data_IF_046669176063
#
_entry.id   IF_046669176063
#
_cell.length_a   1.000
_cell.length_b   1.000
_cell.length_c   1.000
_cell.angle_alpha   90.00
_cell.angle_beta   90.00
_cell.angle_gamma   90.00
#
_symmetry.space_group_name_H-M   'P 1'
#
loop_
_entity.id
_entity.type
_entity.pdbx_description
1 polymer ?
#
# COMPACT_ATOMS: atom_id res chain seq x y z
N UNK A 1 -6.39 -11.33 -15.56
CA UNK A 1 -5.47 -10.74 -14.91
C UNK A 1 -4.76 -11.05 -14.09
N UNK A 2 -3.39 -10.71 -13.76
CA UNK A 2 -3.02 -11.28 -12.31
C UNK A 2 -2.52 -10.42 -10.99
N UNK A 3 -3.32 -10.55 -9.86
CA UNK A 3 -2.57 -9.25 -9.10
C UNK A 3 -1.54 -9.80 -8.45
N UNK A 4 -0.50 -9.15 -7.89
CA UNK A 4 0.80 -9.59 -7.35
C UNK A 4 0.88 -8.35 -6.55
N UNK A 5 1.95 -8.27 -5.47
CA UNK A 5 2.59 -6.75 -4.99
C UNK A 5 3.86 -6.97 -5.21
N UNK A 6 4.44 -5.66 -4.81
CA UNK A 6 5.60 -5.50 -4.73
C UNK A 6 6.05 -5.62 -3.43
N UNK A 7 7.27 -6.19 -3.18
CA UNK A 7 7.99 -6.27 -1.56
C UNK A 7 8.68 -4.89 -1.35
N UNK A 8 8.74 -3.96 -0.72
CA UNK A 8 9.45 -3.24 -0.79
C UNK A 8 10.73 -3.20 -0.88
N UNK A 9 10.93 -3.98 0.26
CA UNK A 9 12.42 -4.15 0.86
C UNK A 9 13.10 -5.31 -0.20
N UNK A 10 12.54 -5.46 -1.56
CA UNK A 10 13.07 -6.32 -2.44
C UNK A 10 14.03 -5.25 -3.34
N UNK A 11 13.66 -3.89 -3.58
CA UNK A 11 13.73 -2.76 -4.26
C UNK A 11 14.73 -1.83 -3.35
N UNK A 12 14.01 -1.44 -2.42
CA UNK A 12 14.62 -0.72 -1.47
C UNK A 12 14.95 -1.12 0.14
N UNK A 13 15.93 -2.00 0.05
CA UNK A 13 16.03 -3.26 1.08
C UNK A 13 16.03 -2.77 2.99
N UNK A 14 16.25 -1.29 3.27
CA UNK A 14 16.08 -0.23 4.06
C UNK A 14 15.16 0.50 3.99
N UNK A 15 14.96 0.91 2.56
CA UNK A 15 13.67 1.96 2.15
C UNK A 15 14.38 2.89 2.35
N UNK A 16 15.58 3.60 2.59
CA UNK A 16 16.06 4.93 2.39
C UNK A 16 17.39 4.77 1.55
N UNK A 17 17.70 3.63 0.56
CA UNK A 17 18.94 3.60 -0.28
C UNK A 17 18.67 4.67 -1.54
N UNK A 18 19.86 5.23 -1.76
CA UNK A 18 19.72 6.43 -3.00
C UNK A 18 19.42 5.36 -4.07
N UNK A 19 20.01 4.41 -4.14
CA UNK A 19 19.81 3.91 -5.45
C UNK A 19 18.61 2.47 -5.03
N UNK A 20 18.03 1.71 -6.41
CA UNK A 20 16.92 0.87 -6.31
C UNK A 20 18.19 -0.66 -6.59
N UNK A 21 17.72 -1.76 -5.76
CA UNK A 21 18.23 -3.20 -6.41
C UNK A 21 17.95 -3.16 -7.42
N UNK A 22 18.75 -3.61 -8.20
CA UNK A 22 18.68 -3.71 -9.89
C UNK A 22 18.18 -5.11 -10.39
N UNK A 23 18.44 -5.84 -9.10
CA UNK A 23 18.14 -7.24 -8.89
C UNK A 23 16.82 -7.75 -8.72
N UNK A 24 16.15 -6.73 -7.50
CA UNK A 24 14.71 -6.52 -7.42
C UNK A 24 13.85 -6.22 -8.33
N UNK A 25 14.19 -5.23 -9.16
CA UNK A 25 13.58 -4.43 -10.03
C UNK A 25 13.38 -5.61 -11.73
N UNK A 26 14.62 -5.83 -11.57
CA UNK A 26 14.67 -7.42 -13.25
C UNK A 26 14.13 -8.67 -12.56
N UNK A 27 13.58 -8.73 -10.90
CA UNK A 27 12.81 -10.03 -10.73
C UNK A 27 11.24 -9.76 -11.37
N UNK A 28 10.85 -8.39 -10.94
CA UNK A 28 9.38 -8.39 -11.33
C UNK A 28 9.57 -7.79 -12.85
N UNK A 29 10.35 -7.35 -13.31
CA UNK A 29 10.24 -6.86 -14.49
C UNK A 29 10.13 -8.52 -15.77
N UNK A 30 10.65 -9.63 -14.86
CA UNK A 30 10.48 -10.87 -15.80
C UNK A 30 9.51 -11.42 -15.48
N UNK A 31 8.48 -11.11 -14.30
CA UNK A 31 6.94 -11.40 -14.13
C UNK A 31 6.11 -10.69 -15.15
N UNK A 32 6.48 -9.50 -15.00
CA UNK A 32 5.31 -8.42 -16.20
C UNK A 32 5.71 -9.58 -17.61
N UNK A 33 6.73 -9.41 -18.32
CA UNK A 33 6.99 -10.19 -19.42
C UNK A 33 6.68 -11.02 -19.74
N UNK A 34 6.58 -12.27 -18.78
CA UNK A 34 5.82 -13.34 -18.66
C UNK A 34 4.15 -13.46 -18.52
N UNK A 35 3.78 -12.43 -17.87
CA UNK A 35 2.15 -12.22 -17.72
C UNK A 35 2.05 -11.74 -19.39
N UNK A 36 2.44 -10.56 -20.34
CA UNK A 36 2.21 -10.11 -21.30
C UNK A 36 2.27 -11.55 -22.17
N UNK A 37 3.18 -11.87 -22.15
CA UNK A 37 3.48 -13.26 -23.34
C UNK A 37 2.29 -14.34 -23.57
N UNK A 38 1.82 -14.58 -22.36
CA UNK A 38 0.37 -15.36 -22.10
C UNK A 38 -0.95 -14.33 -22.14
N UNK A 39 -1.20 -12.91 -22.66
CA UNK A 39 -1.84 -12.17 -22.66
C UNK A 39 -2.81 -12.22 -21.51
N UNK A 40 -1.42 -12.14 -20.22
CA UNK A 40 -2.59 -11.72 -18.56
C UNK A 40 -1.92 -10.44 -18.31
N UNK A 41 -2.82 -9.72 -17.78
CA UNK A 41 -2.37 -8.16 -17.67
C UNK A 41 -2.08 -8.22 -16.05
N UNK A 42 -0.67 -7.42 -15.88
CA UNK A 42 -0.66 -7.58 -14.36
C UNK A 42 -1.43 -6.18 -13.68
N UNK A 43 -1.91 -6.61 -12.41
CA UNK A 43 -2.50 -5.64 -11.37
C UNK A 43 -1.75 -5.78 -10.10
N UNK A 44 -0.50 -4.62 -10.16
CA UNK A 44 0.10 -4.33 -9.21
C UNK A 44 0.26 -3.52 -7.84
N UNK A 45 0.07 -4.10 -7.02
CA UNK A 45 -0.02 -3.47 -5.29
C UNK A 45 0.96 -3.08 -5.26
N UNK A 46 1.31 -1.69 -4.62
CA UNK A 46 2.71 -1.13 -4.35
C UNK A 46 3.36 -1.59 -3.09
N UNK A 47 2.39 -1.10 -1.98
CA UNK A 47 2.39 -1.05 -0.94
C UNK A 47 1.38 -3.13 -0.29
N UNK A 48 2.12 -3.90 0.33
CA UNK A 48 0.84 -4.56 0.84
C UNK A 48 1.06 -4.87 2.25
N UNK A 49 1.24 -4.17 3.20
CA UNK A 49 1.63 -4.49 4.32
C UNK A 49 3.43 -4.95 4.74
N UNK A 50 3.80 -4.22 3.81
CA UNK A 50 5.74 -4.35 3.51
C UNK A 50 6.26 -3.25 4.14
N UNK A 51 5.86 -2.60 4.83
CA UNK A 51 7.02 -1.51 5.63
C UNK A 51 8.49 -1.98 5.95
N UNK A 52 9.50 -1.31 5.26
CA UNK A 52 10.69 -1.71 6.12
C UNK A 52 11.16 -1.41 7.39
N UNK A 53 11.70 -2.88 7.89
CA UNK A 53 11.72 -2.38 9.34
C UNK A 53 12.76 -1.53 9.51
N UNK A 54 13.62 -1.72 9.09
CA UNK A 54 14.51 -0.42 9.21
C UNK A 54 13.75 1.14 9.17
N UNK A 55 13.43 1.49 8.28
CA UNK A 55 12.53 2.64 8.67
C UNK A 55 11.41 2.43 9.94
N UNK A 56 10.41 1.20 10.02
CA UNK A 56 10.09 1.50 11.35
C UNK A 56 11.20 1.70 12.54
N UNK A 57 11.84 1.19 12.64
CA UNK A 57 12.89 1.80 13.76
C UNK A 57 13.49 2.84 13.50
N UNK A 58 13.81 3.75 12.34
CA UNK A 58 14.38 5.10 11.92
C UNK A 58 13.69 5.84 12.55
N UNK A 59 12.41 5.88 11.78
CA UNK A 59 11.40 6.87 11.89
C UNK A 59 9.74 6.78 12.51
N UNK A 60 9.93 5.18 12.86
CA UNK A 60 8.10 4.62 13.48
C UNK A 60 7.03 4.48 12.56
N UNK A 61 7.74 4.35 10.95
CA UNK A 61 6.89 3.90 10.45
C UNK A 61 5.99 4.78 10.03
N UNK A 62 4.85 4.65 9.70
CA UNK A 62 3.63 5.80 8.95
C UNK A 62 3.28 6.73 9.85
N UNK A 63 3.87 6.42 11.21
CA UNK A 63 3.13 7.86 12.20
C UNK A 63 4.27 8.83 11.76
N UNK A 64 5.30 8.61 11.34
CA UNK A 64 6.32 10.09 10.38
C UNK A 64 5.86 10.34 9.48
N UNK A 65 5.84 11.68 8.72
CA UNK A 65 5.80 12.18 7.64
C UNK A 65 6.76 12.27 6.15
N UNK A 66 7.80 11.77 7.51
CA UNK A 66 9.08 11.43 5.89
C UNK A 66 8.88 10.34 5.48
N UNK A 67 7.65 9.14 5.65
CA UNK A 67 7.54 8.02 5.08
C UNK A 67 6.76 7.93 3.20
N UNK A 68 6.05 9.50 3.72
CA UNK A 68 5.49 9.94 2.34
C UNK A 68 6.64 10.05 1.12
N UNK A 69 8.05 10.74 1.58
CA UNK A 69 9.21 11.00 0.77
C UNK A 69 9.54 9.63 -0.02
N UNK A 70 9.65 8.57 1.15
CA UNK A 70 10.32 7.55 1.08
C UNK A 70 9.58 6.52 0.10
N UNK A 71 8.08 6.26 0.07
CA UNK A 71 6.86 6.29 -0.05
C UNK A 71 6.90 6.48 -2.21
N UNK A 72 7.03 8.03 -1.93
CA UNK A 72 7.14 8.38 -3.32
C UNK A 72 9.02 7.93 -4.07
N UNK A 73 9.73 7.74 -3.68
CA UNK A 73 10.77 7.64 -4.17
C UNK A 73 10.31 6.36 -4.55
N UNK A 74 9.30 5.65 -3.60
CA UNK A 74 9.55 4.05 -4.90
C UNK A 74 8.39 3.71 -5.37
N UNK A 75 7.44 4.81 -5.43
CA UNK A 75 5.96 5.00 -6.40
C UNK A 75 7.06 5.04 -7.55
N UNK A 76 8.23 6.25 -8.02
CA UNK A 76 8.47 6.99 -8.74
C UNK A 76 9.47 5.84 -9.60
N UNK A 77 10.03 5.13 -8.74
CA UNK A 77 11.33 3.89 -9.47
C UNK A 77 10.26 3.19 -10.16
N UNK A 78 9.41 2.69 -9.86
CA UNK A 78 7.96 1.04 -9.99
C UNK A 78 7.97 2.08 -11.31
N UNK A 79 7.34 2.95 -11.44
CA UNK A 79 6.31 3.65 -12.69
C UNK A 79 7.47 3.88 -13.44
N UNK A 80 8.37 4.84 -13.40
CA UNK A 80 9.54 4.68 -14.64
C UNK A 80 9.82 3.67 -15.19
N UNK A 81 10.33 2.53 -13.90
CA UNK A 81 10.76 1.32 -14.66
C UNK A 81 9.91 0.14 -15.24
N UNK A 82 8.73 0.53 -14.81
CA UNK A 82 7.75 -0.25 -15.47
C UNK A 82 6.58 0.38 -16.54
N UNK A 83 7.25 1.21 -17.15
CA UNK A 83 6.65 2.34 -17.85
C UNK A 83 6.12 1.10 -19.23
N UNK A 84 4.73 1.07 -20.00
CA UNK A 84 4.40 0.14 -20.85
C UNK A 84 4.54 -1.54 -20.59
N UNK A 85 5.09 -1.68 -19.45
CA UNK A 85 4.90 -3.11 -19.16
C UNK A 85 3.22 -3.27 -17.62
N UNK A 86 2.94 -2.30 -16.97
CA UNK A 86 2.05 -2.13 -16.03
C UNK A 86 1.32 -0.95 -16.47
N UNK A 87 0.39 -1.50 -16.42
CA UNK A 87 -1.17 -0.58 -16.38
C UNK A 87 -1.75 -0.09 -15.00
N UNK A 88 -1.80 -1.06 -14.55
CA UNK A 88 -2.73 -0.79 -13.29
C UNK A 88 -2.33 -0.92 -12.21
N UNK A 89 -2.52 -0.17 -11.13
CA UNK A 89 -1.59 -0.17 -10.02
C UNK A 89 -2.86 -0.21 -8.84
N UNK A 90 -2.17 -0.62 -7.71
CA UNK A 90 -2.95 -0.19 -6.16
C UNK A 90 -1.78 0.56 -5.19
N UNK A 91 -2.21 1.79 -5.02
CA UNK A 91 -0.98 2.41 -4.01
C UNK A 91 -0.67 1.24 -2.73
N UNK A 92 -2.18 0.67 -1.66
CA UNK A 92 -2.27 0.58 -0.76
C UNK A 92 -3.07 -0.62 -1.06
N UNK A 93 -2.63 -1.89 -0.25
CA UNK A 93 -4.10 -2.65 0.04
C UNK A 93 -4.24 -2.52 1.55
N UNK A 94 -6.08 -2.29 1.16
CA UNK A 94 -6.50 -2.40 2.43
C UNK A 94 -6.27 -1.38 3.84
N UNK A 95 -5.74 0.14 2.98
CA UNK A 95 -5.34 1.15 3.64
C UNK A 95 -6.23 1.18 4.80
N UNK A 96 -7.79 1.14 5.04
CA UNK A 96 -8.42 1.21 6.80
C UNK A 96 -7.92 0.27 7.56
N UNK A 97 -6.79 -0.99 7.11
CA UNK A 97 -6.92 -1.64 8.00
C UNK A 97 -5.72 -1.20 9.16
N UNK A 98 -5.15 0.09 8.96
CA UNK A 98 -4.06 0.42 10.11
C UNK A 98 -4.80 0.60 11.39
N UNK A 99 -6.34 0.73 11.13
CA UNK A 99 -7.22 0.97 12.43
C UNK A 99 -7.55 -0.62 13.45
N UNK A 100 -7.19 -1.50 12.68
CA UNK A 100 -7.35 -3.25 13.44
C UNK A 100 -5.67 -3.73 13.64
N UNK A 101 -5.02 -3.40 12.28
CA UNK A 101 -3.83 -3.93 12.58
C UNK A 101 -2.36 -3.12 12.37
N UNK A 102 -2.59 -1.66 13.33
CA UNK A 102 -1.24 -0.97 13.16
C UNK A 102 -0.11 -1.42 12.59
N UNK A 103 0.76 -2.01 13.15
CA UNK A 103 2.18 -2.68 13.24
C UNK A 103 2.21 -3.04 11.74
N UNK A 104 0.94 -4.09 11.48
CA UNK A 104 1.21 -4.86 10.12
C UNK A 104 1.09 -4.13 9.03
N UNK A 105 -0.34 -3.05 9.49
CA UNK A 105 -0.57 -2.34 8.00
C UNK A 105 0.48 -0.85 8.08
N UNK A 106 0.76 -0.35 8.52
CA UNK A 106 1.71 0.81 9.05
C UNK A 106 3.06 0.62 9.93
N UNK A 107 3.51 -0.06 10.06
CA UNK A 107 4.29 -0.09 11.21
C UNK A 107 4.70 0.41 12.69
N UNK A 108 3.28 1.03 13.20
CA UNK A 108 3.21 1.24 13.98
C UNK A 108 3.30 0.33 15.95
N UNK A 109 4.66 1.11 16.77
CA UNK A 109 4.64 0.62 18.11
C UNK A 109 4.13 2.15 18.87
N UNK A 110 3.29 1.53 19.39
CA UNK A 110 2.83 2.36 20.31
C UNK A 110 4.16 2.49 21.52
N UNK A 111 3.96 3.77 22.63
CA UNK A 111 4.62 4.22 23.48
C UNK A 111 3.48 4.42 24.68
N UNK A 112 3.79 4.36 25.91
CA UNK A 112 3.30 3.83 26.90
C UNK A 112 2.34 5.35 27.22
N UNK A 113 1.44 5.75 27.45
CA UNK A 113 0.20 6.92 27.46
C UNK A 113 -0.03 7.06 26.45
N UNK A 114 0.70 7.01 24.90
CA UNK A 114 -0.13 7.74 23.59
C UNK A 114 -1.47 7.76 23.57
N UNK A 115 -2.01 8.23 22.51
CA UNK A 115 -3.35 8.42 22.07
C UNK A 115 -3.70 7.67 20.81
N UNK A 116 -3.21 6.29 20.83
CA UNK A 116 -3.51 5.27 19.98
C UNK A 116 -4.26 5.75 18.50
N UNK A 117 -5.76 6.08 19.11
CA UNK A 117 -6.80 6.67 17.73
C UNK A 117 -5.58 8.10 17.13
N UNK A 118 -5.35 8.78 17.65
CA UNK A 118 -4.58 9.54 17.21
C UNK A 118 -3.41 9.37 16.40
N UNK A 119 -2.53 8.22 16.82
CA UNK A 119 -1.44 8.00 15.99
C UNK A 119 -1.89 7.13 14.83
N UNK A 120 -2.96 6.70 15.09
CA UNK A 120 -3.46 5.94 13.61
C UNK A 120 -4.35 6.69 12.79
N UNK A 121 -4.83 7.66 13.40
CA UNK A 121 -5.58 8.57 12.20
C UNK A 121 -4.30 9.39 11.51
N UNK A 122 -3.68 9.30 11.96
CA UNK A 122 -2.37 10.72 11.45
C UNK A 122 -1.30 9.75 10.63
N UNK A 123 -1.14 8.57 10.81
CA UNK A 123 -0.72 7.24 10.08
C UNK A 123 -1.58 7.31 8.82
N UNK A 124 -2.61 6.67 8.70
CA UNK A 124 -3.57 6.76 7.64
C UNK A 124 -3.39 8.39 6.80
N UNK A 125 -3.51 9.36 7.65
CA UNK A 125 -3.77 11.17 6.73
C UNK A 125 -2.45 10.43 5.88
N UNK A 126 -1.00 10.06 6.42
CA UNK A 126 -0.08 10.39 5.44
C UNK A 126 -0.07 9.27 4.58
N UNK A 127 -1.00 8.11 4.63
CA UNK A 127 -0.53 6.74 3.68
C UNK A 127 -1.21 7.89 2.62
N UNK A 128 -2.72 8.40 2.84
CA UNK A 128 -4.09 8.80 1.59
C UNK A 128 -3.12 10.03 0.95
N UNK A 129 -2.15 11.08 1.40
CA UNK A 129 -1.29 12.32 0.83
C UNK A 129 -0.38 10.94 0.34
N UNK A 130 0.67 10.40 0.87
CA UNK A 130 1.20 9.29 -0.27
C UNK A 130 0.55 8.96 -1.39
N UNK A 131 -0.57 8.07 -1.73
CA UNK A 131 -1.73 7.87 -2.27
C UNK A 131 -1.94 8.78 -3.69
N UNK A 132 -2.22 9.63 -3.00
CA UNK A 132 -2.37 11.13 -3.85
C UNK A 132 -1.21 11.53 -4.54
N UNK A 133 -0.27 12.05 -3.72
CA UNK A 133 1.12 11.91 -4.81
C UNK A 133 1.46 10.80 -5.19
N UNK A 134 1.53 9.59 -5.48
CA UNK A 134 1.54 8.60 -6.02
C UNK A 134 0.88 8.44 -7.78
N UNK A 135 -0.53 8.83 -7.40
CA UNK A 135 -1.46 8.90 -8.23
C UNK A 135 -1.30 9.95 -8.98
N UNK A 136 -1.29 10.91 -9.09
CA UNK A 136 -0.51 12.08 -9.82
C UNK A 136 0.64 11.90 -10.29
N UNK A 137 1.78 11.51 -10.06
CA UNK A 137 2.90 10.84 -10.72
C UNK A 137 2.80 10.10 -11.70
N UNK A 138 2.06 9.30 -11.46
CA UNK A 138 1.86 7.95 -11.92
C UNK A 138 1.14 8.53 -13.45
N UNK A 139 -0.03 9.80 -13.31
CA UNK A 139 -0.79 10.04 -14.74
C UNK A 139 0.83 10.92 -15.26
N UNK A 140 1.48 11.79 -14.69
CA UNK A 140 2.81 12.31 -15.27
C UNK A 140 3.53 11.55 -15.69
N UNK A 141 4.11 10.11 -15.50
CA UNK A 141 5.00 9.62 -15.79
C UNK A 141 4.34 9.04 -17.48
N UNK A 142 2.81 8.50 -16.80
CA UNK A 142 1.87 7.89 -18.13
C UNK A 142 0.86 8.36 -17.80
N UNK A 143 0.06 9.18 -18.73
CA UNK A 143 -1.46 9.20 -18.76
C UNK A 143 -2.49 7.69 -19.18
N UNK A 144 -1.68 6.75 -19.51
CA UNK A 144 -2.60 5.44 -19.31
C UNK A 144 -2.55 4.79 -18.17
N UNK A 145 -2.10 4.99 -16.97
CA UNK A 145 -1.81 4.51 -15.79
C UNK A 145 -3.02 4.49 -15.58
N UNK A 146 -3.93 3.58 -15.04
CA UNK A 146 -4.69 3.39 -13.74
C UNK A 146 -4.30 2.85 -12.34
N UNK A 147 -4.98 3.84 -11.29
CA UNK A 147 -4.18 3.87 -10.14
C UNK A 147 -5.68 4.09 -9.71
N UNK A 148 -5.62 2.83 -8.43
CA UNK A 148 -6.06 2.65 -7.16
C UNK A 148 -5.84 2.48 -5.64
N UNK A 149 -6.96 2.31 -5.30
CA UNK A 149 -6.21 2.18 -3.33
C UNK A 149 -7.39 0.66 -2.93
N UNK A 150 -6.95 -0.08 -2.24
CA UNK A 150 -7.77 -0.94 -1.98
C UNK A 150 -8.60 -0.66 -0.91
N UNK A 151 -9.67 -1.52 -0.33
CA UNK A 151 -9.85 -1.16 0.69
C UNK A 151 -10.47 -2.52 1.41
N UNK A 152 -10.43 -2.65 2.76
CA UNK A 152 -11.45 -3.61 3.07
C UNK A 152 -12.66 -3.58 3.52
N UNK A 153 -13.53 -3.77 2.94
CA UNK A 153 -14.83 -3.95 3.05
C UNK A 153 -15.68 -5.08 3.15
N UNK A 154 -16.43 -4.97 4.19
CA UNK A 154 -17.49 -6.14 4.59
C UNK A 154 -18.77 -5.84 4.65
N UNK A 155 -19.77 -7.02 4.46
CA UNK A 155 -21.16 -6.28 4.71
C UNK A 155 -21.57 -7.37 5.70
N UNK A 156 -21.92 -6.87 6.47
CA UNK A 156 -22.77 -7.80 8.42
C UNK A 156 -23.69 -7.87 7.82
N UNK A 157 -24.24 -9.24 8.22
CA UNK A 157 -26.03 -10.29 8.24
C UNK A 157 -26.09 -10.22 9.71
N UNK A 158 -27.51 -10.13 9.71
CA UNK A 158 -27.70 -10.48 11.34
C UNK A 158 -27.71 -12.23 10.74
N UNK A 159 -27.45 -12.57 12.45
CA UNK A 159 -27.15 -13.97 12.83
C UNK A 159 -28.76 -14.47 12.69
N UNK A 160 -29.21 -13.99 13.35
CA UNK A 160 -30.84 -14.53 13.36
C UNK A 160 -31.81 -12.94 12.75
N UNK A 161 -33.22 -13.92 12.74
CA UNK A 161 -34.30 -12.88 12.45
C UNK A 161 -34.69 -11.46 13.71
N UNK A 162 -33.77 -11.85 14.69
CA UNK A 162 -33.73 -11.23 15.72
C UNK A 162 -33.94 -9.62 15.62
N UNK A 163 -35.04 -8.53 16.06
CA UNK A 163 -34.25 -6.91 15.75
C UNK A 163 -32.89 -6.91 16.49
N UNK A 164 -32.38 -7.44 17.90
CA UNK A 164 -31.30 -7.11 18.11
C UNK A 164 -29.72 -6.99 17.26
N UNK A 165 -30.34 -8.48 16.40
CA UNK A 165 -28.89 -8.35 15.42
C UNK A 165 -28.93 -7.91 14.39
N UNK A 166 -30.31 -7.34 13.79
CA UNK A 166 -30.61 -6.64 12.43
C UNK A 166 -30.25 -5.16 12.85
N UNK A 167 -30.35 -4.90 14.35
CA UNK A 167 -30.11 -3.81 14.60
C UNK A 167 -27.96 -3.48 15.12
N UNK A 168 -27.79 -4.87 15.03
CA UNK A 168 -26.40 -4.81 15.26
C UNK A 168 -25.52 -4.68 14.09
N UNK A 169 -26.09 -5.53 12.84
CA UNK A 169 -25.69 -5.62 11.65
C UNK A 169 -25.70 -4.10 10.73
N UNK A 170 -26.87 -3.88 11.18
CA UNK A 170 -27.09 -2.34 10.62
C UNK A 170 -26.16 -1.03 11.02
N UNK A 171 -25.42 -1.17 12.34
CA UNK A 171 -24.54 -0.23 13.12
C UNK A 171 -23.04 -0.80 13.03
N UNK A 172 -22.75 -1.81 12.70
CA UNK A 172 -21.38 -2.49 11.82
C UNK A 172 -21.47 -2.44 10.71
N UNK A 173 -22.50 -2.31 9.73
CA UNK A 173 -22.31 -1.84 8.26
C UNK A 173 -21.63 -0.28 7.89
#
# INVERSE_FOLDING_TARGET
TYRLSIAWTRIFPNGDEEKPNEKGLKFYEDIFKECHKYGIEPLVTINHFDCPMYLIKKIGGWRSREMINYFYKLCQTLFERYKGLVKYWLTFNEINMILHFPFVAAGICFEEGENETQVMTTAVHHQLIASAMATKLAHEIDANNQIGCMLAAGSYYPETCKPEDYWKAICDN
#
